data_IF_530173280334
#
_entry.id   IF_530173280334
#
_cell.length_a   1.000
_cell.length_b   1.000
_cell.length_c   1.000
_cell.angle_alpha   90.00
_cell.angle_beta   90.00
_cell.angle_gamma   90.00
#
_symmetry.space_group_name_H-M   'P 1'
#
loop_
_entity.id
_entity.type
_entity.pdbx_description
1 polymer ?
#
# COMPACT_ATOMS: atom_id res chain seq x y z
N UNK A 1 -22.11 -0.36 -9.89
CA UNK A 1 -20.42 0.22 -9.37
C UNK A 1 -19.85 -1.19 -9.12
N UNK A 2 -20.60 -2.02 -8.11
CA UNK A 2 -19.81 -3.58 -7.07
C UNK A 2 -19.70 -4.21 -8.63
N UNK A 3 -20.70 -4.75 -9.04
CA UNK A 3 -20.88 -5.20 -10.59
C UNK A 3 -19.60 -4.66 -11.37
N UNK A 4 -19.30 -3.84 -11.26
CA UNK A 4 -18.25 -3.22 -12.33
C UNK A 4 -16.67 -3.76 -11.64
N UNK A 5 -16.49 -3.89 -10.72
CA UNK A 5 -14.92 -3.75 -9.46
C UNK A 5 -15.38 -5.89 -10.04
N UNK A 6 -16.33 -6.75 -9.69
CA UNK A 6 -16.25 -7.59 -9.87
C UNK A 6 -15.88 -8.58 -11.51
N UNK A 7 -16.14 -7.34 -12.51
CA UNK A 7 -16.06 -8.23 -13.92
C UNK A 7 -14.50 -7.92 -14.38
N UNK A 8 -14.25 -6.59 -13.70
CA UNK A 8 -13.48 -6.53 -14.31
C UNK A 8 -11.98 -7.39 -13.47
N UNK A 9 -12.07 -7.50 -12.46
CA UNK A 9 -11.57 -8.79 -11.39
C UNK A 9 -11.37 -10.08 -11.92
N UNK A 10 -12.79 -9.98 -12.20
CA UNK A 10 -12.57 -11.56 -13.30
C UNK A 10 -11.87 -11.54 -14.28
N UNK A 11 -11.60 -10.34 -15.19
CA UNK A 11 -11.08 -10.04 -16.32
C UNK A 11 -9.39 -10.21 -15.73
N UNK A 12 -9.16 -9.73 -14.79
CA UNK A 12 -7.56 -9.08 -14.80
C UNK A 12 -7.01 -10.30 -14.25
N UNK A 13 -7.52 -11.71 -13.37
CA UNK A 13 -7.26 -12.76 -12.80
C UNK A 13 -7.10 -13.55 -14.30
N UNK A 14 -8.15 -13.96 -15.07
CA UNK A 14 -8.18 -15.07 -16.25
C UNK A 14 -6.91 -14.37 -17.17
N UNK A 15 -6.24 -12.88 -17.52
CA UNK A 15 -5.39 -13.00 -17.92
C UNK A 15 -4.08 -13.21 -17.49
N UNK A 16 -4.06 -12.92 -16.05
CA UNK A 16 -3.59 -12.64 -15.19
C UNK A 16 -2.07 -11.59 -14.79
N UNK A 17 -3.41 -10.59 -14.82
CA UNK A 17 -3.10 -9.27 -14.48
C UNK A 17 -2.10 -8.85 -13.52
N UNK A 18 -1.93 -9.97 -12.60
CA UNK A 18 -1.42 -9.95 -11.06
C UNK A 18 0.25 -9.99 -11.32
N UNK A 19 0.71 -10.76 -12.56
CA UNK A 19 1.73 -11.19 -13.03
C UNK A 19 3.04 -10.25 -12.60
N UNK A 20 2.96 -9.10 -13.45
CA UNK A 20 3.56 -7.78 -12.77
C UNK A 20 3.95 -7.17 -11.55
N UNK A 21 2.52 -7.84 -10.52
CA UNK A 21 3.00 -7.22 -9.12
C UNK A 21 3.05 -8.34 -8.08
N UNK A 22 3.71 -9.56 -9.00
CA UNK A 22 4.34 -10.07 -7.60
C UNK A 22 5.30 -9.89 -7.43
N UNK A 23 6.18 -10.12 -5.87
CA UNK A 23 6.48 -9.44 -4.94
C UNK A 23 6.93 -10.43 -3.77
N UNK A 24 7.52 -10.07 -2.67
CA UNK A 24 7.81 -10.70 -1.55
C UNK A 24 7.09 -9.45 -0.22
N UNK A 25 6.91 -9.76 0.79
CA UNK A 25 6.47 -8.50 1.82
C UNK A 25 7.51 -7.62 2.53
N UNK A 26 9.01 -8.65 1.87
CA UNK A 26 9.86 -7.36 2.65
C UNK A 26 10.07 -6.38 1.45
N UNK A 27 10.18 -4.98 1.93
CA UNK A 27 10.34 -3.69 0.93
C UNK A 27 12.00 -3.73 0.51
N UNK A 28 11.92 -3.51 -0.96
CA UNK A 28 13.19 -3.64 -1.36
C UNK A 28 14.19 -2.09 -1.58
N UNK A 29 13.17 -1.23 -0.99
CA UNK A 29 13.64 0.27 -0.37
C UNK A 29 14.23 -0.15 0.74
N UNK A 30 13.50 -0.48 2.02
CA UNK A 30 13.88 -1.17 2.63
C UNK A 30 13.15 0.64 3.43
N UNK A 31 11.85 0.62 3.26
CA UNK A 31 11.62 1.91 3.27
C UNK A 31 9.42 1.84 3.93
N UNK A 32 9.23 2.76 5.18
CA UNK A 32 7.83 2.74 5.42
C UNK A 32 7.87 4.06 5.05
N UNK A 33 6.56 4.15 4.87
CA UNK A 33 5.53 5.57 4.22
C UNK A 33 4.51 5.65 5.38
N UNK A 34 4.17 6.75 6.49
CA UNK A 34 2.99 6.71 6.72
C UNK A 34 1.94 7.76 6.43
N UNK A 35 1.36 7.66 5.46
CA UNK A 35 0.47 9.03 4.94
C UNK A 35 -0.85 8.58 4.89
N UNK A 36 -1.87 9.82 4.41
CA UNK A 36 -3.57 10.15 4.46
C UNK A 36 -3.77 9.22 3.88
N UNK A 37 -5.21 8.87 4.25
CA UNK A 37 -6.15 8.00 3.31
C UNK A 37 -6.72 8.44 2.11
N UNK A 38 -6.69 9.48 1.72
CA UNK A 38 -7.56 10.88 1.14
C UNK A 38 -7.07 10.00 -0.23
N UNK A 39 -8.23 9.82 -0.82
CA UNK A 39 -8.47 9.12 -2.48
C UNK A 39 -8.03 9.52 -3.51
N UNK A 40 -7.19 11.19 -3.45
CA UNK A 40 -6.53 11.59 -4.71
C UNK A 40 -4.73 11.13 -4.80
N UNK A 41 -4.47 10.77 -3.43
CA UNK A 41 -3.08 10.02 -2.88
C UNK A 41 -3.01 8.96 -3.77
N UNK A 42 -3.95 7.83 -3.85
CA UNK A 42 -4.07 6.65 -4.29
C UNK A 42 -3.11 5.60 -5.21
N UNK A 43 -3.15 6.89 -6.22
CA UNK A 43 -1.53 6.33 -7.18
C UNK A 43 -0.70 8.01 -7.39
N UNK A 44 -1.53 8.94 -7.08
CA UNK A 44 -0.06 9.97 -7.26
C UNK A 44 0.47 9.55 -6.73
N UNK A 45 0.44 9.16 -4.80
CA UNK A 45 1.18 9.04 -3.75
C UNK A 45 2.52 8.49 -4.84
N UNK A 46 2.33 6.96 -4.77
CA UNK A 46 3.57 6.19 -5.36
C UNK A 46 4.22 6.70 -6.71
N UNK A 47 3.48 6.95 -7.06
CA UNK A 47 3.79 7.87 -8.83
C UNK A 47 4.55 9.00 -8.38
N UNK A 48 4.14 9.80 -7.99
CA UNK A 48 5.27 10.92 -7.51
C UNK A 48 6.62 10.47 -6.63
N UNK A 49 6.48 9.31 -6.00
CA UNK A 49 7.95 9.35 -5.31
C UNK A 49 8.43 7.59 -6.21
N UNK A 50 8.04 7.70 -7.08
CA UNK A 50 8.64 6.51 -7.80
C UNK A 50 8.82 4.91 -7.53
N UNK A 51 8.04 5.21 -6.54
CA UNK A 51 7.73 4.13 -5.87
C UNK A 51 7.09 2.50 -6.65
N UNK A 52 7.04 1.28 -6.75
CA UNK A 52 5.93 0.63 -7.39
C UNK A 52 6.10 -0.67 -6.10
N UNK A 53 5.12 -1.44 -6.26
CA UNK A 53 4.71 -2.90 -5.59
C UNK A 53 5.72 -3.67 -5.09
N UNK A 54 6.04 -3.61 -4.33
CA UNK A 54 7.00 -4.48 -3.18
C UNK A 54 8.66 -3.63 -2.64
N UNK A 55 8.88 -2.28 -3.19
CA UNK A 55 9.36 -1.05 -2.78
C UNK A 55 9.27 -0.49 -1.31
N UNK A 56 8.05 -0.41 -0.79
CA UNK A 56 7.72 0.10 0.38
C UNK A 56 6.51 -0.40 1.45
N UNK A 57 6.43 -0.13 2.34
CA UNK A 57 5.53 -0.32 2.99
C UNK A 57 4.92 0.57 3.32
N UNK A 58 3.73 0.61 3.14
CA UNK A 58 2.25 1.73 3.13
C UNK A 58 1.46 2.03 3.80
N UNK A 59 1.76 2.66 5.05
CA UNK A 59 0.31 2.91 6.18
C UNK A 59 -0.54 4.02 5.73
N UNK A 60 -1.89 3.64 6.33
CA UNK A 60 -2.65 4.76 5.65
C UNK A 60 -3.27 5.42 6.85
N UNK A 61 -3.98 5.83 7.17
CA UNK A 61 -4.87 6.84 8.53
C UNK A 61 -5.52 7.95 7.77
N UNK A 62 -6.43 8.42 8.60
CA UNK A 62 -6.86 9.89 8.63
C UNK A 62 -5.79 10.84 8.94
N UNK A 63 -4.79 11.81 7.70
CA UNK A 63 -4.45 13.04 8.11
C UNK A 63 -2.85 12.11 8.02
N UNK A 64 -2.43 11.00 7.61
CA UNK A 64 -1.44 10.37 7.82
C UNK A 64 -0.96 10.64 9.24
N UNK A 65 -1.55 10.30 10.64
CA UNK A 65 -0.64 11.10 11.82
C UNK A 65 -0.44 10.12 12.99
N UNK A 66 0.12 10.36 13.96
CA UNK A 66 0.40 8.94 14.81
C UNK A 66 -0.22 10.13 16.45
N UNK A 67 -1.22 9.18 16.17
CA UNK A 67 -2.30 10.06 17.29
C UNK A 67 -2.25 9.79 19.14
N UNK A 68 -1.57 7.80 18.83
CA UNK A 68 -2.05 7.16 20.25
C UNK A 68 -0.47 6.63 20.06
N UNK A 69 -0.48 6.27 21.47
CA UNK A 69 0.84 5.44 21.56
C UNK A 69 1.09 3.85 21.11
N UNK A 70 -0.02 3.69 21.64
CA UNK A 70 -0.62 2.12 21.34
C UNK A 70 -1.79 1.82 20.04
N UNK A 71 -2.00 2.55 18.96
CA UNK A 71 -2.55 2.54 18.00
C UNK A 71 -2.28 1.98 16.95
N UNK A 72 -3.40 1.42 15.60
CA UNK A 72 -3.07 0.81 14.82
C UNK A 72 -1.72 1.29 14.05
N UNK A 73 -1.43 2.83 13.76
CA UNK A 73 -0.47 3.45 13.40
C UNK A 73 0.79 3.38 13.61
N UNK A 74 0.93 2.95 14.78
CA UNK A 74 2.36 2.65 15.60
C UNK A 74 2.56 1.20 15.59
N UNK A 75 1.64 0.35 15.86
CA UNK A 75 1.77 -0.78 15.79
C UNK A 75 2.46 -1.44 14.23
N UNK A 76 1.68 -0.67 13.38
CA UNK A 76 2.30 -1.06 12.16
C UNK A 76 3.10 -0.63 11.74
N UNK A 77 3.79 0.19 12.18
CA UNK A 77 5.42 0.90 11.70
C UNK A 77 6.32 0.12 12.49
N UNK A 78 5.69 -0.33 13.92
CA UNK A 78 6.86 -1.80 14.55
C UNK A 78 7.00 -2.89 13.70
N UNK A 79 5.79 -3.14 13.12
CA UNK A 79 6.06 -4.25 12.54
C UNK A 79 6.57 -4.28 11.15
N UNK A 80 6.44 -2.68 10.32
CA UNK A 80 7.12 -2.27 9.37
C UNK A 80 9.07 -2.32 8.83
N UNK A 81 9.10 -1.87 10.57
CA UNK A 81 10.49 -1.51 11.07
C UNK A 81 11.28 -2.96 10.69
N UNK A 82 10.20 -4.00 11.96
CA UNK A 82 10.86 -5.42 12.12
C UNK A 82 11.21 -6.22 10.58
N UNK A 83 10.90 -5.68 9.65
CA UNK A 83 10.45 -6.33 8.07
C UNK A 83 11.05 -5.66 7.05
N UNK A 84 12.17 -4.13 7.69
CA UNK A 84 12.83 -3.60 6.80
C UNK A 84 13.89 -4.17 6.43
#
# INVERSE_FOLDING_TARGET
MIEDIILHNRKFVAERGYEPYETSKYPDKKLAILTCMDTRLTELLPAALGIRNGDAKIIKNAGGVISHPYGSAVRSLLVAILEL
#
